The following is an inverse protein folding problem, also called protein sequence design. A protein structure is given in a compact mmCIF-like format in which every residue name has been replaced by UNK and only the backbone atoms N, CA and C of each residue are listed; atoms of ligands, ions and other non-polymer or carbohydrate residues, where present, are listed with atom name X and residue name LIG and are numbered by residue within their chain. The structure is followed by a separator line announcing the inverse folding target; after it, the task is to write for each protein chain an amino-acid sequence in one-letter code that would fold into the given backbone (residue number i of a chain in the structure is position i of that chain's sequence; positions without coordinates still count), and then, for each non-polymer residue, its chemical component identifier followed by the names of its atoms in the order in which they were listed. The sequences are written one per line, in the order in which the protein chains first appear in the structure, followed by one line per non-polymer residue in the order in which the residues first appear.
data_IF_692281136722
#
_entry.id   IF_692281136722
#
_cell.length_a   1.000
_cell.length_b   1.000
_cell.length_c   1.000
_cell.angle_alpha   90.00
_cell.angle_beta   90.00
_cell.angle_gamma   90.00
#
_symmetry.space_group_name_H-M   'P 1'
#
loop_
_entity.id
_entity.type
_entity.pdbx_description
1 polymer ?
#
# COMPACT_ATOMS: atom_id res chain seq x y z
N UNK A 1 -22.38 19.66 -0.22
CA UNK A 1 -21.13 20.59 -1.21
C UNK A 1 -20.12 21.66 -1.01
N UNK A 2 -19.14 21.66 -0.06
CA UNK A 2 -18.61 22.80 0.23
C UNK A 2 -17.58 23.18 -1.07
N UNK A 3 -18.74 24.65 -1.59
CA UNK A 3 -18.36 25.20 -2.37
C UNK A 3 -17.60 26.36 -1.94
N UNK A 4 -16.27 26.19 -1.58
CA UNK A 4 -14.71 26.91 -1.15
C UNK A 4 -14.15 27.14 -2.35
N UNK A 5 -13.76 27.94 -3.03
CA UNK A 5 -12.82 28.31 -4.05
C UNK A 5 -11.23 28.18 -3.54
N UNK A 6 -10.84 26.80 -3.99
CA UNK A 6 -9.41 26.64 -3.49
C UNK A 6 -8.43 27.31 -4.08
N UNK A 7 -7.57 28.04 -4.26
CA UNK A 7 -6.80 28.76 -4.83
C UNK A 7 -5.49 28.42 -4.58
N UNK A 8 -5.39 27.73 -3.50
CA UNK A 8 -3.89 26.76 -3.30
C UNK A 8 -2.98 26.15 -4.18
N UNK A 9 -2.24 25.98 -4.31
CA UNK A 9 -1.77 25.19 -5.35
C UNK A 9 -0.86 24.16 -4.08
N UNK A 10 -1.00 22.74 -4.81
CA UNK A 10 -0.51 21.43 -3.92
C UNK A 10 0.71 20.60 -5.02
N UNK A 11 1.41 20.78 -3.99
CA UNK A 11 2.62 19.63 -4.55
C UNK A 11 2.69 18.26 -3.37
N UNK A 12 2.85 17.39 -4.16
CA UNK A 12 3.21 16.06 -4.00
C UNK A 12 4.41 15.56 -3.54
N UNK A 13 5.80 15.42 -2.72
CA UNK A 13 6.96 14.68 -2.60
C UNK A 13 6.75 13.50 -2.42
N UNK A 14 6.93 12.81 -3.59
CA UNK A 14 7.17 11.28 -3.00
C UNK A 14 8.00 10.51 -4.34
N UNK A 15 8.96 9.49 -3.91
CA UNK A 15 9.62 8.80 -4.95
C UNK A 15 9.04 7.68 -5.22
N UNK A 16 9.55 6.59 -6.21
CA UNK A 16 9.27 5.46 -6.65
C UNK A 16 10.55 4.68 -7.80
N UNK A 17 11.22 3.98 -6.95
CA UNK A 17 12.23 2.59 -7.78
C UNK A 17 12.64 1.88 -7.43
N UNK A 18 13.13 0.77 -8.71
CA UNK A 18 13.04 -0.83 -8.24
C UNK A 18 14.35 -0.97 -7.48
N UNK A 19 14.52 -0.10 -6.42
CA UNK A 19 15.92 -0.22 -5.41
C UNK A 19 15.80 -0.55 -4.32
N UNK A 20 16.17 -1.03 -3.10
CA UNK A 20 16.56 -1.31 -2.13
C UNK A 20 15.60 -0.16 -0.95
N UNK A 21 14.59 -0.10 -0.06
CA UNK A 21 14.56 0.31 0.23
C UNK A 21 13.57 1.82 0.02
N UNK A 22 13.13 2.04 -1.17
CA UNK A 22 12.35 2.96 -2.00
C UNK A 22 10.96 2.00 -2.55
N UNK A 23 11.25 1.51 -3.37
CA UNK A 23 10.09 0.28 -3.94
C UNK A 23 8.87 1.86 -4.89
N UNK A 24 7.97 1.02 -5.00
CA UNK A 24 6.97 2.10 -5.55
C UNK A 24 5.35 2.28 -5.01
N UNK A 25 5.71 1.76 -3.61
CA UNK A 25 4.17 1.83 -2.76
C UNK A 25 3.82 3.20 -2.30
N UNK A 26 5.08 4.29 -2.24
CA UNK A 26 4.92 5.71 -1.76
C UNK A 26 4.08 6.64 -2.75
N UNK A 27 4.99 5.95 -4.17
CA UNK A 27 4.30 6.64 -5.45
C UNK A 27 3.10 6.14 -6.07
N UNK A 28 2.40 5.02 -5.82
CA UNK A 28 0.73 4.28 -5.98
C UNK A 28 -0.02 5.05 -4.70
N UNK A 29 0.51 5.03 -3.72
CA UNK A 29 -0.38 5.95 -2.79
C UNK A 29 -0.50 7.26 -2.74
N UNK A 30 0.31 7.79 -3.37
CA UNK A 30 -0.09 9.43 -3.80
C UNK A 30 -0.38 9.69 -5.10
N UNK A 31 -0.70 8.55 -6.28
CA UNK A 31 -1.19 8.85 -7.08
C UNK A 31 -2.76 8.51 -6.84
N UNK A 32 -3.02 7.60 -5.96
CA UNK A 32 -4.72 7.58 -5.73
C UNK A 32 -5.00 9.22 -4.81
N UNK A 33 -3.94 9.48 -3.98
CA UNK A 33 -4.64 10.78 -3.52
C UNK A 33 -4.18 11.74 -4.30
N UNK A 34 -3.59 11.93 -5.30
CA UNK A 34 -3.47 12.92 -6.20
C UNK A 34 -4.77 12.96 -6.92
N UNK A 35 -5.54 11.94 -7.68
CA UNK A 35 -6.28 11.79 -8.56
C UNK A 35 -7.57 11.75 -7.48
N UNK A 36 -7.93 12.00 -6.44
CA UNK A 36 -8.97 12.18 -5.63
C UNK A 36 -8.79 13.66 -4.95
N UNK A 37 -8.12 14.33 -4.72
CA UNK A 37 -7.53 15.84 -4.94
C UNK A 37 -7.91 16.37 -5.80
N UNK A 38 -7.52 15.82 -7.42
CA UNK A 38 -8.14 16.60 -8.53
C UNK A 38 -9.79 16.55 -8.86
N UNK A 39 -10.60 15.08 -8.61
CA UNK A 39 -11.91 14.59 -8.29
C UNK A 39 -13.10 16.18 -7.22
N UNK A 40 -12.04 15.88 -6.16
CA UNK A 40 -12.96 16.87 -4.84
C UNK A 40 -12.92 18.10 -5.38
N UNK A 41 -11.67 18.72 -5.28
CA UNK A 41 -11.24 20.20 -5.34
C UNK A 41 -10.87 21.18 -6.21
N UNK A 42 -10.70 20.02 -7.69
CA UNK A 42 -10.51 20.54 -8.93
C UNK A 42 -9.22 21.13 -9.08
N UNK A 43 -8.02 20.50 -8.29
CA UNK A 43 -7.20 21.29 -8.15
C UNK A 43 -5.82 19.62 -8.65
N UNK A 44 -4.89 20.35 -9.85
CA UNK A 44 -4.31 19.05 -10.21
C UNK A 44 -2.99 19.15 -9.29
N UNK A 45 -2.53 18.26 -8.43
CA UNK A 45 -1.35 18.45 -7.98
C UNK A 45 -0.57 18.41 -8.69
N UNK A 46 0.67 18.50 -8.28
CA UNK A 46 2.62 18.50 -9.21
C UNK A 46 3.01 17.40 -8.30
N UNK A 47 3.75 16.81 -9.02
CA UNK A 47 4.56 16.36 -8.14
C UNK A 47 6.14 16.48 -8.28
N UNK A 48 6.75 16.20 -7.35
CA UNK A 48 8.18 16.72 -6.54
C UNK A 48 8.79 15.56 -6.60
N UNK A 49 9.41 14.97 -8.00
CA UNK A 49 10.13 13.72 -7.52
C UNK A 49 12.08 13.94 -8.15
N UNK A 50 12.61 12.55 -7.46
CA UNK A 50 14.42 12.41 -8.10
C UNK A 50 14.01 11.40 -9.62
N UNK A 51 14.83 12.15 -9.97
CA UNK A 51 15.14 11.30 -11.28
C UNK A 51 15.39 9.68 -11.36
N UNK A 52 14.29 9.40 -10.70
CA UNK A 52 14.27 7.56 -11.03
C UNK A 52 13.21 7.41 -12.05
N UNK A 53 14.02 6.52 -12.75
CA UNK A 53 13.16 5.93 -14.10
C UNK A 53 12.06 5.63 -14.50
N UNK A 54 11.40 4.69 -13.32
CA UNK A 54 10.29 4.51 -12.90
C UNK A 54 9.54 4.87 -12.43
N UNK A 55 10.25 6.05 -11.57
CA UNK A 55 8.83 6.86 -11.42
C UNK A 55 8.86 7.80 -12.40
N UNK A 56 9.66 8.90 -13.39
CA UNK A 56 9.47 9.19 -14.12
C UNK A 56 7.96 8.48 -15.20
N UNK A 57 8.62 7.20 -15.95
CA UNK A 57 7.91 6.10 -16.49
C UNK A 57 6.65 6.16 -16.02
N UNK A 58 6.07 5.89 -15.08
CA UNK A 58 4.54 5.80 -14.14
C UNK A 58 3.88 7.21 -14.14
N UNK A 59 4.44 8.34 -13.66
CA UNK A 59 3.88 9.59 -13.92
C UNK A 59 3.62 9.77 -15.61
N UNK A 60 4.30 9.83 -16.68
CA UNK A 60 4.15 9.90 -18.02
C UNK A 60 2.95 8.96 -17.93
N UNK A 61 3.05 8.16 -17.78
CA UNK A 61 1.90 7.33 -18.39
C UNK A 61 0.70 7.60 -17.73
N UNK A 62 0.64 8.27 -16.82
CA UNK A 62 -0.46 8.74 -15.89
C UNK A 62 -0.82 9.99 -16.31
N UNK A 63 -0.23 10.70 -17.22
CA UNK A 63 -0.65 12.02 -17.41
C UNK A 63 -0.75 12.75 -16.07
N UNK A 64 1.01 12.46 -15.12
CA UNK A 64 0.45 13.25 -14.20
C UNK A 64 1.62 14.29 -14.06
N UNK A 65 1.55 15.34 -13.55
CA UNK A 65 2.63 16.55 -13.72
C UNK A 65 3.57 16.69 -13.26
N UNK A 66 4.74 16.62 -13.19
CA UNK A 66 6.21 16.48 -12.18
C UNK A 66 7.28 17.67 -12.36
N UNK A 67 7.87 17.66 -11.39
CA UNK A 67 9.25 18.58 -11.24
C UNK A 67 10.04 17.66 -11.00
N UNK A 68 11.13 16.84 -11.66
CA UNK A 68 12.63 16.58 -11.35
C UNK A 68 13.57 17.31 -10.60
N UNK A 69 13.76 17.18 -9.12
CA UNK A 69 14.82 17.61 -8.62
C UNK A 69 16.10 17.14 -9.08
N UNK A 70 17.03 18.03 -8.74
CA UNK A 70 18.81 18.10 -9.81
C UNK A 70 19.54 18.07 -8.35
N UNK A 71 19.33 18.51 -6.95
CA UNK A 71 20.33 18.42 -6.54
C UNK A 71 20.44 17.51 -5.38
N UNK A 72 21.30 17.07 -4.82
CA UNK A 72 21.48 16.09 -3.67
C UNK A 72 20.79 15.66 -2.61
N UNK A 73 20.56 14.72 -1.72
CA UNK A 73 19.72 14.64 -0.81
C UNK A 73 19.91 15.77 0.22
N UNK A 74 20.85 15.94 0.79
CA UNK A 74 21.21 17.36 1.61
C UNK A 74 20.62 18.71 1.20
N UNK A 75 20.52 19.16 0.19
CA UNK A 75 19.94 19.97 -0.46
C UNK A 75 18.46 19.87 -1.21
N UNK A 76 17.56 18.71 -0.81
CA UNK A 76 16.93 19.03 -1.57
C UNK A 76 15.77 19.86 -1.14
N UNK A 77 15.98 19.98 0.13
CA UNK A 77 14.67 20.73 1.28
C UNK A 77 14.88 22.29 0.47
N UNK A 78 16.07 23.00 0.25
CA UNK A 78 16.35 23.94 0.12
C UNK A 78 15.92 24.30 -1.69
N UNK A 79 15.96 23.62 -2.25
CA UNK A 79 15.55 23.20 -4.35
C UNK A 79 13.90 23.37 -4.04
N UNK A 80 13.36 22.36 -2.80
CA UNK A 80 11.88 22.35 -3.03
C UNK A 80 11.30 23.78 -2.64
N UNK A 81 11.72 24.33 -1.66
CA UNK A 81 11.76 25.48 -1.07
C UNK A 81 11.57 26.37 -2.03
N UNK A 82 13.03 26.14 -3.05
CA UNK A 82 12.73 27.55 -4.63
C UNK A 82 11.91 27.58 -5.45
N UNK A 83 11.08 26.44 -5.17
CA UNK A 83 10.32 26.12 -6.20
C UNK A 83 8.94 26.91 -5.90
N UNK A 84 8.46 27.66 -4.95
CA UNK A 84 7.51 28.51 -4.68
C UNK A 84 8.01 29.94 -4.18
N UNK A 85 8.39 30.28 -5.08
CA UNK A 85 8.96 31.69 -5.51
C UNK A 85 7.90 32.75 -5.71
N UNK A 86 6.61 32.53 -5.04
CA UNK A 86 5.58 33.67 -5.58
C UNK A 86 4.90 34.12 -4.08
N UNK A 87 5.48 33.43 -3.25
CA UNK A 87 4.58 34.04 -2.05
C UNK A 87 3.34 33.32 -1.31
N UNK A 88 2.64 32.58 -2.71
CA UNK A 88 1.60 32.27 -2.79
C UNK A 88 1.23 30.77 -1.62
N UNK A 89 0.43 31.11 -0.81
CA UNK A 89 0.15 29.81 0.25
C UNK A 89 -0.06 28.20 -0.28
N UNK A 90 0.92 27.74 -0.31
CA UNK A 90 1.44 26.48 -0.97
C UNK A 90 0.77 25.27 -0.05
N UNK A 91 0.61 23.90 0.08
CA UNK A 91 0.47 23.03 0.54
C UNK A 91 1.61 21.87 0.01
N UNK A 92 2.21 21.51 0.67
CA UNK A 92 3.22 20.20 0.07
C UNK A 92 2.93 19.13 1.10
N UNK A 93 2.40 18.07 0.63
CA UNK A 93 1.93 17.04 0.63
C UNK A 93 3.58 15.67 0.85
N UNK A 94 4.17 15.56 1.79
CA UNK A 94 5.30 14.86 2.34
C UNK A 94 5.58 13.14 2.16
N UNK A 95 5.45 12.27 1.07
CA UNK A 95 5.59 10.61 1.20
C UNK A 95 7.06 10.24 0.82
N UNK A 96 8.10 10.03 1.54
CA UNK A 96 9.08 9.45 1.35
C UNK A 96 9.78 9.35 2.68
N UNK A 97 11.17 8.32 2.17
CA UNK A 97 12.35 7.98 3.39
C UNK A 97 13.17 9.18 4.49
N UNK A 98 13.01 10.21 3.39
CA UNK A 98 14.00 11.33 3.46
C UNK A 98 13.66 12.73 4.77
N UNK A 99 12.40 11.73 5.12
CA UNK A 99 11.83 13.13 6.38
C UNK A 99 12.78 12.77 7.83
N UNK A 100 13.36 13.92 8.16
CA UNK A 100 13.49 14.37 9.27
C UNK A 100 13.14 15.51 9.94
N UNK A 101 13.27 16.34 11.01
CA UNK A 101 13.00 17.40 11.72
C UNK A 101 13.14 18.53 10.78
N UNK A 102 14.72 18.61 10.88
CA UNK A 102 15.55 19.39 9.93
C UNK A 102 14.89 19.45 8.27
N UNK A 103 14.24 18.61 7.80
CA UNK A 103 13.95 18.44 6.69
C UNK A 103 12.84 19.24 7.00
N UNK A 104 11.31 18.84 7.46
CA UNK A 104 10.54 19.26 7.37
C UNK A 104 10.54 20.71 7.47
N UNK A 105 11.22 21.41 8.52
CA UNK A 105 11.20 22.42 9.15
C UNK A 105 11.86 23.72 7.92
N UNK A 106 12.57 22.90 7.18
CA UNK A 106 12.80 23.81 6.04
C UNK A 106 11.58 24.28 5.15
N UNK A 107 11.31 22.75 4.31
CA UNK A 107 10.08 22.57 3.72
C UNK A 107 8.47 24.03 4.62
N UNK A 108 8.57 24.22 5.86
CA UNK A 108 7.28 24.99 6.63
C UNK A 108 8.14 26.22 6.42
N UNK A 109 9.16 26.61 5.86
CA UNK A 109 9.50 28.14 5.26
C UNK A 109 8.55 28.90 4.99
N UNK A 110 7.91 27.92 3.59
CA UNK A 110 7.49 28.48 2.41
C UNK A 110 6.13 27.43 2.19
N UNK A 111 5.97 26.60 2.84
CA UNK A 111 4.67 25.56 2.90
C UNK A 111 3.69 25.19 4.18
N UNK A 112 2.73 24.87 3.87
CA UNK A 112 2.23 24.14 4.94
C UNK A 112 1.93 22.70 4.29
N UNK A 113 3.01 21.70 5.63
CA UNK A 113 3.49 20.61 5.32
C UNK A 113 2.51 19.74 5.92
N UNK A 114 1.88 18.67 5.00
CA UNK A 114 1.11 17.33 5.68
C UNK A 114 2.21 16.28 5.09
N UNK A 115 2.48 15.68 6.21
CA UNK A 115 3.58 14.40 5.89
C UNK A 115 2.81 13.13 6.58
N UNK A 116 2.88 12.07 5.76
CA UNK A 116 2.84 10.65 5.82
C UNK A 116 4.20 10.26 6.40
N UNK A 117 3.91 10.25 7.64
CA UNK A 117 5.53 10.09 8.63
C UNK A 117 5.45 8.53 9.28
N UNK A 118 5.97 7.72 8.14
CA UNK A 118 5.13 6.06 9.02
C UNK A 118 6.72 5.70 9.76
N UNK A 119 7.54 6.18 9.39
CA UNK A 119 9.36 5.86 10.54
C UNK A 119 8.88 6.99 11.45
N UNK A 120 7.99 7.58 11.72
CA UNK A 120 7.92 8.54 12.83
C UNK A 120 9.24 9.63 12.71
N UNK A 121 10.61 9.37 12.12
CA UNK A 121 11.41 10.27 11.65
C UNK A 121 11.25 11.87 11.97
N UNK A 122 10.47 12.36 11.14
CA UNK A 122 9.69 13.85 10.94
C UNK A 122 8.82 14.02 12.32
N UNK A 123 9.09 13.47 13.48
CA UNK A 123 8.31 13.51 14.48
C UNK A 123 6.91 14.35 14.39
N UNK A 124 6.73 15.54 15.32
CA UNK A 124 5.84 16.28 15.44
C UNK A 124 5.90 17.67 14.44
N UNK A 125 6.79 17.92 13.95
CA UNK A 125 6.98 18.96 12.99
C UNK A 125 6.26 19.63 11.78
N UNK A 126 5.67 18.74 11.19
CA UNK A 126 4.79 18.61 10.42
C UNK A 126 3.84 19.55 10.57
N UNK A 127 2.94 20.51 9.71
CA UNK A 127 1.74 21.27 10.40
C UNK A 127 0.34 20.03 10.30
N UNK A 128 0.89 18.74 9.35
CA UNK A 128 -0.25 17.88 9.92
C UNK A 128 0.75 16.04 9.59
N UNK A 129 0.38 15.35 10.37
CA UNK A 129 0.88 13.66 10.35
C UNK A 129 -0.11 12.92 10.22
N UNK A 130 0.24 12.00 9.05
CA UNK A 130 -0.68 11.00 8.64
C UNK A 130 0.26 9.72 9.10
N UNK A 131 -0.22 8.58 10.07
CA UNK A 131 1.01 7.64 10.09
C UNK A 131 0.17 6.13 9.96
N UNK A 132 -0.82 5.67 9.32
CA UNK A 132 -1.78 4.75 8.71
C UNK A 132 -0.53 3.34 9.26
N UNK A 133 0.50 3.58 9.74
CA UNK A 133 1.18 2.25 10.23
C UNK A 133 1.35 1.94 11.74
N UNK A 134 0.93 3.08 12.28
CA UNK A 134 0.68 3.56 14.02
C UNK A 134 -0.15 3.34 14.60
N UNK A 135 -0.50 2.63 15.60
CA UNK A 135 -1.77 2.88 15.93
C UNK A 135 -1.76 3.87 17.64
N UNK A 136 -0.47 4.24 17.89
CA UNK A 136 -0.31 5.03 18.98
C UNK A 136 -1.66 6.43 18.86
N UNK A 137 -2.36 6.73 19.75
CA UNK A 137 -2.88 7.83 19.80
C UNK A 137 -2.15 8.75 20.74
N UNK A 138 -1.19 9.21 19.32
CA UNK A 138 -0.94 11.12 20.49
C UNK A 138 -2.24 12.21 20.64
N UNK A 139 -1.81 12.75 22.03
CA UNK A 139 -2.64 13.67 22.09
C UNK A 139 -2.85 15.32 21.23
N UNK A 140 -2.98 15.45 20.15
CA UNK A 140 -2.52 15.96 19.09
C UNK A 140 -3.68 16.09 18.25
N UNK A 141 -3.95 17.25 17.84
CA UNK A 141 -5.11 17.84 16.79
C UNK A 141 -4.64 17.16 15.70
N UNK A 142 -3.42 17.12 14.86
CA UNK A 142 -3.07 17.03 14.20
C UNK A 142 -2.05 15.88 13.22
N UNK A 143 -2.23 15.16 14.45
CA UNK A 143 -1.54 13.63 14.47
C UNK A 143 -2.75 12.49 13.97
N UNK A 144 -2.90 12.06 12.78
CA UNK A 144 -3.89 11.29 12.51
C UNK A 144 -3.16 9.47 12.71
N UNK A 145 -3.37 8.97 12.96
CA UNK A 145 -2.81 7.38 13.32
C UNK A 145 -3.83 6.21 13.17
N UNK A 146 -3.53 5.20 12.96
CA UNK A 146 -3.80 4.06 12.20
C UNK A 146 -4.23 3.43 11.21
N UNK A 147 -4.78 2.40 11.12
CA UNK A 147 -5.19 1.50 10.16
C UNK A 147 -6.44 2.33 8.92
N UNK A 148 -6.97 2.97 9.70
CA UNK A 148 -8.30 3.74 9.50
C UNK A 148 -8.23 5.24 8.34
N UNK A 149 -7.04 5.04 8.68
CA UNK A 149 -6.24 6.26 7.38
C UNK A 149 -5.44 5.61 6.19
N UNK A 150 -5.26 4.45 6.20
CA UNK A 150 -4.66 3.77 5.05
C UNK A 150 -5.53 3.97 3.53
N UNK A 151 -4.40 4.42 2.98
CA UNK A 151 -5.09 4.78 1.78
C UNK A 151 -4.99 3.88 0.46
N UNK A 152 -6.53 3.37 0.09
CA UNK A 152 -6.75 2.43 -0.72
C UNK A 152 -7.65 3.45 -1.73
N UNK A 153 -7.47 2.30 -3.36
CA UNK A 153 -8.13 2.87 -4.26
C UNK A 153 -9.39 2.60 -3.93
N UNK A 154 -10.44 3.50 -4.48
CA UNK A 154 -12.25 3.74 -4.55
C UNK A 154 -12.66 2.40 -4.27
N UNK A 155 -12.04 1.76 -5.35
CA UNK A 155 -12.85 0.21 -6.10
C UNK A 155 -12.70 -0.59 -4.45
N UNK A 156 -11.70 -0.61 -3.77
CA UNK A 156 -11.77 -1.12 -2.53
C UNK A 156 -12.79 -1.01 -1.41
N UNK A 157 -13.62 0.03 -1.52
CA UNK A 157 -14.21 0.90 -0.58
C UNK A 157 -15.64 -0.09 -1.10
N UNK A 158 -15.68 0.52 -2.45
CA UNK A 158 -17.14 -0.09 -2.92
C UNK A 158 -17.49 -1.62 -2.93
N UNK A 159 -16.11 -2.42 -3.12
CA UNK A 159 -16.06 -4.01 -2.76
C UNK A 159 -16.63 -4.19 -1.20
N UNK A 160 -15.90 -3.26 -0.40
CA UNK A 160 -16.26 -3.55 1.35
C UNK A 160 -17.80 -2.98 1.42
N UNK A 161 -18.08 -2.53 0.79
CA UNK A 161 -19.96 -2.50 1.11
C UNK A 161 -20.39 -3.37 0.53
N UNK A 162 -19.92 -4.39 -0.09
CA UNK A 162 -20.28 -5.53 -0.80
C UNK A 162 -20.77 -6.44 0.13
N UNK A 163 -21.30 -7.24 -0.56
CA UNK A 163 -21.59 -9.16 0.62
C UNK A 163 -20.28 -9.45 0.13
N UNK A 164 -19.01 -10.07 0.96
CA UNK A 164 -18.26 -11.05 1.13
C UNK A 164 -18.90 -12.30 1.12
N UNK A 165 -19.41 -12.81 0.18
CA UNK A 165 -19.72 -14.76 0.44
C UNK A 165 -18.35 -15.16 0.71
N UNK A 166 -18.67 -15.88 1.79
CA UNK A 166 -17.43 -17.17 2.04
C UNK A 166 -17.86 -17.90 1.93
N UNK A 167 -17.45 -19.37 0.82
CA UNK A 167 -17.89 -20.40 0.37
C UNK A 167 -17.32 -21.46 1.37
N UNK A 168 -17.91 -22.67 1.73
CA UNK A 168 -18.52 -24.01 2.27
C UNK A 168 -16.50 -24.75 1.21
N UNK A 169 -16.37 -24.60 0.12
CA UNK A 169 -15.72 -25.31 -0.22
C UNK A 169 -14.29 -24.20 -0.38
N UNK A 170 -13.15 -24.42 -0.50
CA UNK A 170 -12.29 -23.62 -1.35
C UNK A 170 -12.02 -23.94 -2.41
N UNK A 171 -11.97 -23.27 -3.86
CA UNK A 171 -11.93 -23.32 -4.92
C UNK A 171 -10.79 -22.39 -5.71
N UNK A 172 -10.80 -21.19 -5.02
CA UNK A 172 -9.80 -20.58 -5.59
C UNK A 172 -9.05 -19.88 -4.40
N UNK A 173 -7.76 -19.75 -4.85
CA UNK A 173 -6.55 -19.44 -4.35
C UNK A 173 -5.69 -18.38 -4.79
N UNK A 174 -5.93 -17.31 -3.71
CA UNK A 174 -4.50 -15.87 -4.84
C UNK A 174 -3.39 -15.95 -4.43
N UNK A 175 -2.80 -15.63 -4.85
CA UNK A 175 -1.29 -15.36 -4.41
C UNK A 175 -0.64 -14.19 -4.89
N UNK A 176 -0.62 -12.59 -3.92
CA UNK A 176 -0.15 -11.76 -4.08
C UNK A 176 1.05 -11.26 -3.15
N UNK A 177 1.88 -11.34 -3.44
CA UNK A 177 3.62 -11.08 -2.38
C UNK A 177 4.06 -9.52 -2.21
N UNK A 178 3.08 -8.91 -3.40
CA UNK A 178 3.53 -7.41 -3.80
C UNK A 178 4.21 -7.19 -5.00
N UNK A 179 3.78 -5.80 -5.11
CA UNK A 179 4.58 -4.94 -6.44
C UNK A 179 6.49 -6.01 -6.92
N UNK A 180 7.28 -5.92 -5.98
CA UNK A 180 8.81 -6.36 -6.25
C UNK A 180 8.74 -7.29 -5.76
N UNK A 181 9.88 -8.49 -6.16
CA UNK A 181 10.24 -9.54 -5.49
C UNK A 181 11.83 -9.80 -5.12
N UNK A 182 12.77 -9.02 -4.38
CA UNK A 182 14.04 -8.55 -4.70
C UNK A 182 14.30 -9.82 -3.68
N UNK A 183 14.08 -10.41 -3.01
CA UNK A 183 14.23 -11.70 -2.30
C UNK A 183 13.87 -13.03 -3.18
N UNK A 184 13.17 -12.94 -3.88
CA UNK A 184 13.01 -13.78 -4.85
C UNK A 184 12.09 -15.05 -3.76
N UNK A 185 10.90 -14.64 -3.43
CA UNK A 185 9.89 -15.22 -2.44
C UNK A 185 9.05 -16.18 -3.16
N UNK A 186 8.64 -15.14 -4.43
CA UNK A 186 7.93 -15.91 -5.12
C UNK A 186 8.56 -17.20 -5.64
N UNK A 187 9.34 -17.51 -5.97
CA UNK A 187 10.49 -18.71 -6.35
C UNK A 187 10.28 -19.79 -5.29
N UNK A 188 10.37 -19.39 -3.90
CA UNK A 188 10.65 -20.19 -2.65
C UNK A 188 9.01 -20.72 -2.35
N UNK A 189 8.27 -20.04 -2.72
CA UNK A 189 6.71 -20.21 -2.32
C UNK A 189 5.97 -21.38 -3.46
N UNK A 190 6.46 -20.84 -4.92
CA UNK A 190 6.31 -21.93 -5.77
C UNK A 190 6.97 -23.39 -5.62
N UNK A 191 8.13 -23.37 -5.22
CA UNK A 191 8.91 -24.47 -4.35
C UNK A 191 8.37 -25.32 -3.12
N UNK A 192 8.31 -24.48 -2.10
CA UNK A 192 6.69 -25.16 -1.09
C UNK A 192 5.44 -25.46 -1.74
N UNK A 193 4.73 -24.94 -2.20
CA UNK A 193 3.75 -24.97 -2.74
C UNK A 193 3.99 -26.51 -4.27
N UNK A 194 5.16 -27.06 -4.25
CA UNK A 194 4.88 -28.24 -5.50
C UNK A 194 4.63 -29.44 -4.54
N UNK A 195 4.63 -29.10 -3.49
CA UNK A 195 3.87 -30.05 -2.12
C UNK A 195 2.73 -30.43 -1.92
N UNK A 196 1.91 -29.12 -2.09
CA UNK A 196 0.56 -29.47 -1.83
C UNK A 196 -0.31 -29.77 -2.62
N UNK A 197 -1.66 -30.38 -2.39
CA UNK A 197 -2.13 -30.90 -3.17
C UNK A 197 -3.44 -29.86 -2.73
N UNK A 198 -4.42 -29.49 -3.89
CA UNK A 198 -5.58 -28.28 -4.02
C UNK A 198 -5.92 -28.84 -5.72
N UNK A 199 -7.37 -29.05 -5.42
CA UNK A 199 -8.29 -29.30 -6.79
C UNK A 199 -8.74 -27.96 -7.52
N UNK A 200 -8.66 -26.84 -6.56
CA UNK A 200 -8.99 -25.55 -7.46
C UNK A 200 -7.93 -25.07 -8.06
N UNK A 201 -8.78 -24.01 -8.05
CA UNK A 201 -7.53 -23.52 -9.35
C UNK A 201 -6.39 -22.22 -8.04
N UNK A 202 -4.90 -22.02 -8.35
CA UNK A 202 -4.64 -20.95 -7.48
C UNK A 202 -4.01 -19.73 -8.82
N UNK A 203 -4.53 -18.43 -8.64
CA UNK A 203 -3.90 -17.14 -9.06
C UNK A 203 -3.05 -16.53 -8.50
N UNK A 204 -2.16 -16.41 -9.74
CA UNK A 204 -1.05 -16.01 -9.20
C UNK A 204 -0.54 -14.47 -9.83
N UNK A 205 -0.27 -13.36 -8.90
CA UNK A 205 -0.21 -12.16 -9.04
C UNK A 205 1.09 -11.86 -8.80
N UNK A 206 1.76 -11.92 -10.26
CA UNK A 206 3.10 -11.42 -10.43
C UNK A 206 3.34 -9.65 -10.61
N UNK A 207 3.70 -9.12 -9.93
CA UNK A 207 4.01 -7.59 -9.81
C UNK A 207 4.94 -6.91 -10.54
N UNK A 208 4.57 -5.33 -10.88
CA UNK A 208 5.22 -4.89 -12.16
C UNK A 208 7.26 -4.95 -11.96
N UNK A 209 7.48 -5.12 -11.04
CA UNK A 209 9.12 -4.68 -10.38
C UNK A 209 9.78 -6.09 -9.70
N UNK A 210 8.96 -7.35 -10.57
CA UNK A 210 9.36 -8.14 -10.20
C UNK A 210 10.30 -9.14 -11.61
N UNK A 211 11.77 -8.90 -10.71
CA UNK A 211 12.44 -9.37 -12.03
C UNK A 211 12.61 -11.10 -12.21
N UNK A 212 12.87 -11.61 -13.19
CA UNK A 212 13.09 -12.61 -13.73
C UNK A 212 11.63 -13.41 -13.80
N UNK A 213 10.58 -12.57 -14.30
CA UNK A 213 9.13 -12.62 -14.89
C UNK A 213 8.87 -13.85 -15.41
N UNK A 214 9.66 -14.37 -16.63
CA UNK A 214 9.13 -15.67 -17.27
C UNK A 214 9.77 -17.28 -16.48
N UNK A 215 10.85 -16.71 -16.10
CA UNK A 215 11.26 -17.53 -15.31
C UNK A 215 10.27 -18.33 -14.37
N UNK A 216 9.82 -17.53 -13.41
CA UNK A 216 9.12 -17.53 -12.08
C UNK A 216 7.63 -18.28 -13.02
N UNK A 217 7.07 -17.34 -13.60
CA UNK A 217 5.95 -18.07 -14.82
C UNK A 217 6.28 -19.15 -15.10
N UNK A 218 7.79 -19.73 -15.91
CA UNK A 218 7.71 -21.13 -16.12
C UNK A 218 7.65 -21.90 -14.80
N UNK A 219 8.53 -21.74 -14.04
CA UNK A 219 8.30 -21.87 -13.01
C UNK A 219 6.68 -22.60 -11.81
N UNK A 220 6.34 -21.63 -11.95
CA UNK A 220 4.51 -22.01 -11.96
C UNK A 220 4.15 -23.08 -12.48
N UNK A 221 4.22 -22.57 -13.77
CA UNK A 221 3.19 -23.79 -14.78
C UNK A 221 3.74 -25.03 -14.60
N UNK A 222 5.11 -25.19 -13.92
CA UNK A 222 5.73 -26.86 -13.93
C UNK A 222 5.22 -27.26 -12.52
N UNK A 223 4.19 -26.16 -11.75
CA UNK A 223 3.52 -27.05 -10.84
C UNK A 223 2.29 -27.75 -11.15
N UNK A 224 2.27 -29.48 -10.16
CA UNK A 224 1.13 -29.88 -10.72
C UNK A 224 -0.07 -29.59 -10.12
N UNK A 225 -0.25 -28.52 -10.06
CA UNK A 225 -1.28 -27.68 -9.90
C UNK A 225 -2.10 -27.01 -10.43
N UNK A 226 -3.93 -26.60 -10.71
CA UNK A 226 -4.28 -25.67 -11.62
C UNK A 226 -3.79 -24.39 -11.29
N UNK A 227 -2.94 -23.62 -12.24
CA UNK A 227 -2.61 -22.55 -11.94
C UNK A 227 -2.96 -21.27 -12.85
N UNK A 228 -3.20 -20.34 -12.49
CA UNK A 228 -3.76 -18.87 -13.64
C UNK A 228 -2.55 -17.67 -12.74
N UNK A 229 -1.42 -17.46 -14.27
CA UNK A 229 -0.41 -16.44 -13.77
C UNK A 229 -1.03 -15.03 -14.32
N UNK A 230 -1.00 -14.04 -13.21
CA UNK A 230 -1.58 -12.65 -14.08
C UNK A 230 -0.19 -12.00 -13.94
N UNK A 231 0.34 -11.08 -15.03
CA UNK A 231 1.38 -10.20 -15.29
C UNK A 231 0.62 -8.58 -15.29
N UNK A 232 1.21 -7.74 -13.97
CA UNK A 232 1.31 -5.81 -14.06
C UNK A 232 -0.55 -6.41 -13.92
N UNK A 233 -1.46 -7.01 -12.75
CA UNK A 233 -2.87 -7.43 -13.18
C UNK A 233 -3.24 -5.66 -12.24
N UNK A 234 -4.33 -5.24 -12.85
CA UNK A 234 -4.45 -3.85 -12.90
C UNK A 234 -6.09 -3.87 -11.41
N UNK A 235 -6.53 -5.46 -11.81
CA UNK A 235 -7.60 -5.37 -11.10
C UNK A 235 -7.39 -6.60 -9.66
N UNK A 236 -6.40 -6.14 -9.11
CA UNK A 236 -6.42 -6.54 -7.97
C UNK A 236 -7.13 -6.83 -6.83
N UNK A 237 -8.17 -5.33 -6.85
CA UNK A 237 -9.33 -5.45 -6.17
C UNK A 237 -10.40 -6.66 -6.16
N UNK A 238 -11.12 -6.73 -7.37
CA UNK A 238 -11.41 -7.98 -7.94
C UNK A 238 -11.15 -9.38 -7.65
N UNK A 239 -9.56 -9.91 -8.06
CA UNK A 239 -9.20 -10.69 -7.93
C UNK A 239 -9.03 -11.17 -6.32
N UNK A 240 -9.09 -10.68 -5.43
CA UNK A 240 -9.19 -10.48 -3.80
C UNK A 240 -10.33 -10.66 -3.15
N UNK A 241 -11.42 -10.23 -3.96
CA UNK A 241 -12.38 -10.06 -3.35
C UNK A 241 -13.26 -11.65 -4.23
N UNK A 242 -13.01 -12.16 -4.86
CA UNK A 242 -13.57 -13.26 -5.49
C UNK A 242 -12.80 -14.41 -5.44
N UNK A 243 -11.48 -13.86 -4.82
CA UNK A 243 -11.03 -15.67 -4.01
C UNK A 243 -11.55 -15.74 -2.42
N UNK A 244 -11.69 -17.22 -2.53
CA UNK A 244 -11.79 -17.62 -1.09
C UNK A 244 -10.76 -17.56 0.01
N UNK A 245 -9.56 -17.59 -0.24
CA UNK A 245 -8.18 -17.45 0.14
C UNK A 245 -7.36 -17.00 -0.55
N UNK A 246 -6.29 -16.40 0.54
CA UNK A 246 -5.24 -15.93 -0.14
C UNK A 246 -4.13 -16.00 -0.04
N UNK A 247 -2.93 -15.94 -0.09
CA UNK A 247 -1.29 -16.11 0.10
C UNK A 247 -0.94 -13.94 -0.04
N UNK A 248 -0.61 -13.95 0.95
CA UNK A 248 -0.41 -12.29 0.94
C UNK A 248 1.14 -11.91 1.43
N UNK A 249 1.96 -10.78 0.81
CA UNK A 249 2.69 -10.10 1.70
C UNK A 249 2.16 -9.49 2.68
N UNK A 250 3.17 -9.22 3.80
CA UNK A 250 2.91 -8.05 5.10
C UNK A 250 2.69 -6.58 4.58
N UNK A 251 2.76 -6.05 3.37
CA UNK A 251 3.17 -4.88 2.75
C UNK A 251 1.58 -4.42 2.57
N UNK A 252 1.25 -3.69 1.35
CA UNK A 252 0.26 -2.87 1.16
C UNK A 252 -1.15 -4.25 0.99
N UNK A 253 -0.77 -4.65 0.39
CA UNK A 253 -1.70 -6.43 -0.33
C UNK A 253 -2.41 -6.71 0.97
N UNK A 254 -2.22 -6.61 2.51
CA UNK A 254 -2.16 -6.60 4.15
C UNK A 254 -3.63 -5.73 4.05
N UNK A 255 -3.66 -4.87 3.56
CA UNK A 255 -4.88 -3.83 4.04
C UNK A 255 -5.73 -3.90 2.98
N UNK A 256 -5.39 -4.26 1.71
CA UNK A 256 -6.29 -4.41 0.24
C UNK A 256 -6.73 -5.58 0.79
N UNK A 257 -6.43 -6.71 1.17
CA UNK A 257 -6.89 -8.51 1.43
C UNK A 257 -8.17 -8.19 2.82
N UNK A 258 -7.76 -7.02 3.56
CA UNK A 258 -8.30 -6.88 4.55
C UNK A 258 -9.54 -6.44 4.52
N UNK A 259 -9.16 -4.94 3.64
CA UNK A 259 -10.39 -3.97 3.60
C UNK A 259 -12.04 -4.99 2.56
N UNK A 260 -11.03 -5.97 1.50
CA UNK A 260 -12.42 -7.01 0.94
C UNK A 260 -12.93 -8.28 1.76
N UNK A 261 -11.98 -8.08 2.80
CA UNK A 261 -12.41 -9.43 3.48
C UNK A 261 -12.04 -11.14 3.47
N UNK A 262 -10.77 -11.09 2.32
CA UNK A 262 -10.46 -12.07 2.32
C UNK A 262 -9.78 -13.03 3.20
N UNK A 263 -10.10 -13.85 3.42
CA UNK A 263 -9.08 -14.79 4.64
C UNK A 263 -7.97 -15.42 3.98
N UNK A 264 -7.08 -15.18 4.56
CA UNK A 264 -5.55 -15.86 4.26
C UNK A 264 -4.68 -15.90 5.12
N UNK A 265 -3.52 -15.98 4.44
CA UNK A 265 -2.24 -16.16 5.18
C UNK A 265 -1.07 -14.94 4.71
N UNK A 266 -0.40 -14.49 5.61
CA UNK A 266 0.19 -13.56 5.44
C UNK A 266 1.65 -14.34 5.50
N UNK A 267 2.94 -13.71 4.81
CA UNK A 267 4.22 -14.17 4.47
C UNK A 267 5.13 -13.01 4.60
N UNK A 268 5.97 -13.06 5.46
CA UNK A 268 7.07 -11.57 5.75
C UNK A 268 8.18 -12.13 4.65
N UNK A 269 7.84 -10.79 3.74
CA UNK A 269 8.88 -10.71 2.43
C UNK A 269 10.02 -9.74 2.78
N UNK A 270 9.94 -8.75 3.25
CA UNK A 270 10.97 -7.66 3.98
C UNK A 270 10.34 -7.55 5.46
N UNK A 271 11.76 -7.46 5.94
CA UNK A 271 12.05 -7.38 7.96
C UNK A 271 11.09 -6.46 8.23
N UNK A 272 10.67 -5.06 7.55
CA UNK A 272 9.75 -4.09 8.16
C UNK A 272 8.08 -4.66 8.23
N UNK A 273 8.03 -5.67 7.53
CA UNK A 273 6.51 -6.35 7.31
C UNK A 273 6.07 -6.94 8.92
N UNK A 274 6.80 -7.04 9.74
CA UNK A 274 6.62 -8.36 10.14
C UNK A 274 6.02 -7.23 11.41
N UNK A 275 5.97 -6.45 11.83
CA UNK A 275 5.41 -5.43 12.69
C UNK A 275 3.57 -5.80 12.10
N UNK A 276 3.58 -4.97 10.95
CA UNK A 276 2.41 -5.07 10.19
C UNK A 276 1.71 -6.88 10.18
N UNK A 277 2.18 -7.76 10.31
CA UNK A 277 1.52 -9.22 10.08
C UNK A 277 1.12 -9.44 11.43
N UNK A 278 2.25 -9.70 12.39
CA UNK A 278 1.71 -9.52 14.18
C UNK A 278 0.60 -8.93 14.64
N UNK A 279 0.49 -7.50 14.28
CA UNK A 279 -0.93 -6.56 13.90
C UNK A 279 -2.00 -7.05 13.45
N UNK A 280 -1.80 -7.37 12.78
CA UNK A 280 -3.07 -8.34 11.91
C UNK A 280 -3.27 -9.37 12.46
N UNK A 281 -2.47 -10.29 12.77
CA UNK A 281 -2.66 -11.69 13.58
C UNK A 281 -3.08 -11.80 15.04
N UNK A 282 -2.77 -10.36 15.73
CA UNK A 282 -3.49 -10.37 17.00
C UNK A 282 -5.04 -9.64 16.84
N UNK A 283 -5.16 -9.46 16.04
CA UNK A 283 -6.64 -8.84 15.45
C UNK A 283 -7.21 -9.88 14.84
N UNK A 284 -7.12 -11.28 14.40
CA UNK A 284 -7.66 -12.18 14.24
C UNK A 284 -7.99 -12.04 12.35
N UNK A 285 -7.62 -11.05 11.86
CA UNK A 285 -7.40 -10.49 10.81
C UNK A 285 -6.71 -11.14 9.29
N UNK A 286 -5.54 -12.16 9.91
CA UNK A 286 -4.79 -13.22 8.93
C UNK A 286 -4.41 -14.22 9.82
N UNK A 287 -3.98 -15.62 9.19
CA UNK A 287 -2.75 -16.30 9.82
C UNK A 287 -1.50 -15.82 9.45
N UNK A 288 -0.16 -15.91 10.56
CA UNK A 288 1.34 -15.55 10.47
C UNK A 288 1.52 -16.67 9.89
N UNK A 289 1.98 -16.35 8.71
CA UNK A 289 3.45 -17.30 7.83
C UNK A 289 4.47 -17.40 7.97
N UNK A 290 4.41 -16.19 8.92
CA UNK A 290 5.89 -16.39 9.36
C UNK A 290 7.25 -15.24 8.36
N UNK A 291 8.48 -15.57 8.93
CA UNK A 291 9.58 -14.88 7.53
C UNK A 291 9.99 -16.08 6.90
N UNK A 292 10.15 -15.44 5.50
CA UNK A 292 10.03 -16.29 4.09
C UNK A 292 11.47 -17.15 4.33
N UNK A 293 12.53 -16.26 5.54
CA UNK A 293 13.62 -17.14 5.27
C UNK A 293 13.74 -18.03 6.59
N UNK A 294 12.99 -17.87 7.44
CA UNK A 294 13.02 -18.88 8.37
C UNK A 294 11.76 -20.14 8.80
N UNK A 295 11.22 -19.78 7.50
CA UNK A 295 10.19 -21.07 6.92
C UNK A 295 10.44 -21.82 6.30
N UNK A 296 9.76 -22.97 6.37
CA UNK A 296 10.34 -23.97 5.56
C UNK A 296 9.22 -24.74 4.57
N UNK A 297 8.40 -23.77 4.17
CA UNK A 297 6.94 -23.97 3.86
C UNK A 297 6.10 -25.04 4.45
N UNK A 298 6.49 -25.88 5.37
CA UNK A 298 5.57 -26.76 6.15
C UNK A 298 4.38 -25.83 6.83
N UNK A 299 4.81 -24.80 7.36
CA UNK A 299 4.36 -23.83 8.43
C UNK A 299 3.42 -23.21 7.11
N UNK A 300 3.62 -22.73 5.89
CA UNK A 300 2.27 -22.31 4.67
C UNK A 300 1.39 -23.35 4.67
N UNK A 301 1.73 -24.28 4.05
CA UNK A 301 0.59 -25.59 3.42
C UNK A 301 -0.20 -25.70 5.15
N UNK A 302 0.44 -26.43 6.21
CA UNK A 302 -0.28 -26.13 7.26
C UNK A 302 -1.46 -25.29 7.53
N UNK A 303 -0.89 -23.65 7.27
CA UNK A 303 -2.01 -22.74 7.67
C UNK A 303 -3.17 -22.78 6.17
N UNK A 304 -2.51 -23.15 4.93
CA UNK A 304 -3.72 -23.47 3.85
C UNK A 304 -4.86 -24.49 3.95
N UNK A 305 -4.29 -25.45 4.64
CA UNK A 305 -4.55 -26.76 5.36
C UNK A 305 -6.05 -26.20 6.19
N UNK A 306 -5.10 -25.85 7.52
CA UNK A 306 -6.58 -24.64 8.53
C UNK A 306 -7.47 -24.03 7.91
N UNK A 307 -6.99 -23.02 6.92
CA UNK A 307 -7.87 -22.47 6.64
C UNK A 307 -9.15 -23.17 5.48
N UNK A 308 -8.87 -23.99 4.45
CA UNK A 308 -9.43 -25.06 3.76
C UNK A 308 -10.71 -25.68 4.67
N UNK A 309 -10.04 -26.36 5.94
CA UNK A 309 -11.08 -27.20 6.47
C UNK A 309 -11.94 -26.81 7.43
N UNK A 310 -11.73 -25.27 7.63
CA UNK A 310 -12.03 -24.40 8.90
C UNK A 310 -13.30 -23.32 8.36
N UNK A 311 -14.03 -23.64 7.74
CA UNK A 311 -15.39 -22.47 7.56
C UNK A 311 -15.60 -21.50 8.38
N UNK A 312 -15.53 -21.73 9.82
CA UNK A 312 -16.12 -20.76 10.87
C UNK A 312 -14.57 -19.98 10.95
N UNK A 313 -13.48 -20.05 10.76
CA UNK A 313 -12.34 -19.34 10.95
C UNK A 313 -12.50 -18.60 9.97
N UNK A 314 -12.77 -18.80 8.88
CA UNK A 314 -12.88 -18.23 7.84
C UNK A 314 -13.82 -16.87 7.91
N UNK A 315 -15.06 -17.26 8.15
CA UNK A 315 -16.04 -16.63 8.55
C UNK A 315 -15.40 -15.28 9.09
N UNK A 316 -15.02 -15.57 10.65
CA UNK A 316 -14.68 -14.69 11.54
C UNK A 316 -13.13 -14.08 10.91
N UNK A 317 -12.56 -14.22 10.80
CA UNK A 317 -11.61 -13.68 9.89
C UNK A 317 -12.08 -12.54 8.98
N UNK A 318 -12.74 -13.15 7.74
CA UNK A 318 -13.41 -12.04 7.07
C UNK A 318 -13.76 -11.38 7.69
N UNK A 319 -15.04 -11.36 8.97
CA UNK A 319 -15.60 -10.33 9.72
C UNK A 319 -14.80 -9.12 10.21
N UNK A 320 -13.82 -9.88 11.16
CA UNK A 320 -12.69 -8.98 11.91
C UNK A 320 -11.91 -8.31 10.85
N UNK A 321 -11.81 -8.66 9.57
CA UNK A 321 -10.93 -8.10 8.78
C UNK A 321 -11.58 -6.76 7.95
N UNK A 322 -12.69 -6.90 7.62
CA UNK A 322 -13.53 -5.90 7.29
C UNK A 322 -14.15 -4.62 8.64
N UNK A 323 -13.77 -5.24 9.53
CA UNK A 323 -14.47 -4.75 10.46
C UNK A 323 -12.83 -3.25 10.79
N UNK A 324 -11.84 -4.10 11.04
CA UNK A 324 -10.83 -3.10 11.10
C UNK A 324 -10.30 -2.29 9.75
N UNK A 325 -10.00 -2.59 8.43
CA UNK A 325 -10.08 -2.40 7.25
C UNK A 325 -11.22 -1.67 6.66
N UNK A 326 -12.08 -0.35 6.77
CA UNK A 326 -13.36 -0.02 6.70
C UNK A 326 -13.68 0.68 5.22
N UNK A 327 -12.46 0.78 4.60
CA UNK A 327 -12.24 1.39 3.32
C UNK A 327 -12.34 3.08 2.91
N UNK A 328 -12.56 3.62 3.95
CA UNK A 328 -12.79 5.42 3.80
C UNK A 328 -11.38 5.71 4.28
N UNK A 329 -10.09 5.13 4.59
CA UNK A 329 -8.88 6.50 4.74
C UNK A 329 -8.73 7.01 3.91
N UNK A 330 -9.10 7.00 2.51
CA UNK A 330 -8.98 8.17 1.29
C UNK A 330 -10.02 9.40 1.70
N UNK A 331 -11.44 8.85 1.78
CA UNK A 331 -11.76 9.99 2.80
C UNK A 331 -11.82 10.22 3.70
N UNK A 332 -11.29 9.59 4.74
CA UNK A 332 -10.86 10.40 6.24
C UNK A 332 -9.75 11.51 5.83
N UNK A 333 -8.58 11.05 4.80
CA UNK A 333 -7.52 12.46 5.04
C UNK A 333 -8.06 13.34 3.39
N UNK A 334 -8.73 13.19 2.70
CA UNK A 334 -9.88 14.43 2.15
C UNK A 334 -10.26 15.24 2.86
N UNK A 335 -10.94 15.00 3.87
CA UNK A 335 -11.68 15.67 4.90
C UNK A 335 -10.27 17.03 5.71
N UNK A 336 -9.32 15.99 6.02
CA UNK A 336 -8.27 16.81 7.16
C UNK A 336 -7.46 17.76 5.66
N UNK A 337 -7.15 17.02 4.46
CA UNK A 337 -6.56 18.04 3.99
C UNK A 337 -7.47 19.39 3.75
N UNK A 338 -9.01 19.19 3.11
CA UNK A 338 -10.44 20.04 3.23
C UNK A 338 -10.26 21.18 3.78
N UNK A 339 -9.86 20.52 5.93
CA UNK A 339 -9.93 21.90 6.23
C UNK A 339 -9.01 22.32 6.61
N UNK A 340 -7.77 22.33 5.93
CA UNK A 340 -6.54 23.01 6.17
C UNK A 340 -6.29 24.40 4.45
N UNK A 341 -6.95 23.72 3.56
CA UNK A 341 -6.94 24.11 1.92
C UNK A 341 -8.44 24.92 2.07
N UNK A 342 -9.22 24.58 2.31
CA UNK A 342 -10.49 25.50 2.30
C UNK A 342 -11.02 26.61 3.22
N UNK A 343 -9.80 26.96 4.26
CA UNK A 343 -10.17 28.30 5.07
C UNK A 343 -9.86 29.28 4.40
#
# INVERSE_FOLDING_TARGET
MINKKITKRIYIRSDGANINNIGMGHLFRTEILCRAIEKEFRISPIFIIRKYHEAIDFLLKRGLKFIILKQSIEKEAEEIVSINGSGEECVLIVDNYCQNANYIRKLKSKYFVISFNESGSAGMEPDIVINSFNEEKLKSKNYFSGAKYFLLRPMFKKLHDMEKKINFNVNQILVLLGGSDANKVNFKLAKWLSEFRFDGVIKWVIGPAVIEKDKLQKKINELSLNTEVFLNCDNIDELLFQSDISIIGGGFSIYENACVGTPGVALCVYDHQIHTIKRFEKRQCILNGGHYRQNSGKEILSLLDTLINNLPLRIEMSRKAKSYIDGNGLSRILKVIANEIGG
#
